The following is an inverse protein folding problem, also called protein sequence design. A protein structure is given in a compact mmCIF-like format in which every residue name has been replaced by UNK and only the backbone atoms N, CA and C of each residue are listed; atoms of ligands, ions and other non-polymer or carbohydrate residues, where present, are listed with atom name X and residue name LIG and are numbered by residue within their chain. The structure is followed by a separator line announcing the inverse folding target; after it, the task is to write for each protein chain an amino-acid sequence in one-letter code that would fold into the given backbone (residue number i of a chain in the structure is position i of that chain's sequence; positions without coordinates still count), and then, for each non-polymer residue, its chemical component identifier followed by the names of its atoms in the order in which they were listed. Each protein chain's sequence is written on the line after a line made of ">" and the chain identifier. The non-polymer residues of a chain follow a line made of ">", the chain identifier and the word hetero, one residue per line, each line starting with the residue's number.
data_IF_480465880213
#
_entry.id   IF_480465880213
#
_cell.length_a   1.000
_cell.length_b   1.000
_cell.length_c   1.000
_cell.angle_alpha   90.00
_cell.angle_beta   90.00
_cell.angle_gamma   90.00
#
_symmetry.space_group_name_H-M   'P 1'
#
loop_
_entity.id
_entity.type
_entity.pdbx_description
1 polymer ?
#
# COMPACT_ATOMS: atom_id res chain seq x y z
N UNK A 1 13.04 -7.65 -28.54
CA UNK A 1 11.60 -7.36 -27.89
C UNK A 1 12.02 -6.45 -26.66
N UNK A 2 11.56 -5.50 -26.88
CA UNK A 2 11.80 -4.29 -25.43
C UNK A 2 11.05 -4.23 -24.21
N UNK A 3 10.99 -3.76 -23.26
CA UNK A 3 10.51 -3.38 -22.21
C UNK A 3 10.70 -2.07 -21.44
N UNK A 4 9.72 -0.94 -20.82
CA UNK A 4 10.08 0.09 -20.62
C UNK A 4 9.17 0.20 -19.55
N UNK A 5 9.63 1.39 -18.52
CA UNK A 5 8.81 0.89 -17.41
C UNK A 5 8.12 3.05 -17.83
N UNK A 6 6.98 2.97 -18.16
CA UNK A 6 6.37 4.50 -18.97
C UNK A 6 5.82 5.20 -17.55
N UNK A 7 5.49 4.57 -16.09
CA UNK A 7 5.48 5.07 -15.16
C UNK A 7 5.36 5.09 -14.28
N UNK A 8 5.39 5.45 -13.00
CA UNK A 8 5.02 4.66 -11.15
C UNK A 8 4.21 5.68 -10.64
N UNK A 9 3.34 4.60 -9.67
CA UNK A 9 2.65 5.46 -8.65
C UNK A 9 2.70 5.02 -7.21
N UNK A 10 2.33 5.47 -6.21
CA UNK A 10 2.22 5.47 -4.75
C UNK A 10 1.54 5.74 -4.52
N UNK A 11 0.72 5.15 -3.03
CA UNK A 11 -0.14 5.79 -1.93
C UNK A 11 0.62 5.23 -0.79
N UNK A 12 1.03 6.01 0.01
CA UNK A 12 1.37 5.88 1.43
C UNK A 12 -0.08 6.01 2.30
N UNK A 13 -0.18 5.95 3.57
CA UNK A 13 -1.53 5.55 4.05
C UNK A 13 -1.51 6.54 5.32
N UNK A 14 -2.14 7.63 5.75
CA UNK A 14 -2.04 8.57 6.58
C UNK A 14 -1.16 9.13 6.49
N UNK A 15 -0.44 9.98 7.65
CA UNK A 15 0.65 10.77 7.91
C UNK A 15 1.55 10.24 7.84
N UNK A 16 2.88 11.29 7.57
CA UNK A 16 4.21 10.45 7.68
C UNK A 16 4.44 10.72 9.20
N UNK A 17 4.66 9.42 9.97
CA UNK A 17 4.83 9.24 11.46
C UNK A 17 6.48 9.21 11.78
N UNK A 18 6.64 10.32 13.11
CA UNK A 18 8.29 10.12 13.23
C UNK A 18 8.27 8.96 14.54
N UNK A 19 9.51 8.25 14.77
CA UNK A 19 9.91 7.55 15.49
C UNK A 19 8.90 7.21 16.91
N UNK A 20 9.07 8.56 17.29
CA UNK A 20 8.22 9.02 18.49
C UNK A 20 6.87 8.85 18.85
N UNK A 21 6.28 8.61 17.00
CA UNK A 21 4.76 8.58 17.58
C UNK A 21 4.58 7.01 17.39
N UNK A 22 5.13 5.97 17.04
CA UNK A 22 5.19 4.94 16.72
C UNK A 22 4.07 4.25 17.27
N UNK A 23 4.70 4.11 18.87
CA UNK A 23 3.85 3.46 19.57
C UNK A 23 2.43 3.83 19.83
N UNK A 24 2.04 5.00 19.35
CA UNK A 24 0.54 5.84 19.17
C UNK A 24 -0.43 5.34 18.37
N UNK A 25 0.78 4.38 17.37
CA UNK A 25 -0.47 3.85 16.41
C UNK A 25 -0.47 2.09 16.29
N UNK A 26 0.88 1.35 16.86
CA UNK A 26 0.74 0.13 17.35
C UNK A 26 0.97 -0.21 18.51
N UNK A 27 0.86 0.29 19.45
CA UNK A 27 0.83 0.19 21.21
C UNK A 27 2.50 -0.19 21.30
N UNK A 28 2.48 -0.31 22.35
CA UNK A 28 3.90 -0.74 23.71
C UNK A 28 3.55 -1.74 24.23
N UNK A 29 4.64 -2.76 24.31
CA UNK A 29 4.58 -3.34 25.69
C UNK A 29 5.51 -3.32 26.56
N UNK A 30 6.28 -3.41 27.92
CA UNK A 30 6.80 -3.51 28.72
C UNK A 30 7.85 -3.88 28.12
N UNK A 31 9.35 -3.26 28.16
CA UNK A 31 10.51 -3.82 27.83
C UNK A 31 11.02 -3.35 26.30
N UNK A 32 9.89 -3.32 25.51
CA UNK A 32 10.20 -3.18 24.39
C UNK A 32 11.05 -1.49 23.75
N UNK A 33 11.09 -0.71 24.39
CA UNK A 33 11.40 0.81 24.20
C UNK A 33 12.70 0.74 24.08
N UNK A 34 13.70 -0.16 24.86
CA UNK A 34 15.59 0.02 24.10
C UNK A 34 15.85 -1.18 22.88
N UNK A 35 14.77 -2.32 22.76
CA UNK A 35 14.96 -2.46 21.55
C UNK A 35 14.75 -1.58 20.27
N UNK A 36 13.53 -0.85 20.49
CA UNK A 36 12.73 -0.30 19.58
C UNK A 36 13.89 1.18 19.37
N UNK A 37 14.73 1.72 19.72
CA UNK A 37 15.47 2.52 19.89
C UNK A 37 16.90 2.07 19.46
N UNK A 38 17.42 0.83 19.58
CA UNK A 38 18.52 -0.01 18.84
C UNK A 38 18.20 -0.35 17.36
N UNK A 39 16.93 -0.78 17.06
CA UNK A 39 16.32 -1.17 15.72
C UNK A 39 16.07 0.14 15.03
N UNK A 40 15.53 1.17 15.22
CA UNK A 40 15.56 2.31 14.82
C UNK A 40 17.10 3.21 14.18
N UNK A 41 17.94 2.99 15.55
CA UNK A 41 19.09 3.33 14.91
C UNK A 41 19.99 2.41 13.86
N UNK A 42 19.65 0.87 13.93
CA UNK A 42 20.30 0.13 13.31
C UNK A 42 19.81 0.44 11.61
N UNK A 43 18.50 0.67 11.23
CA UNK A 43 17.99 0.24 9.94
C UNK A 43 18.24 2.33 9.54
N UNK A 44 17.73 3.77 10.22
CA UNK A 44 18.00 4.22 9.51
C UNK A 44 16.86 5.42 9.56
N UNK A 45 15.88 4.87 9.57
CA UNK A 45 14.14 4.82 9.12
C UNK A 45 13.89 6.17 10.12
N UNK A 46 13.51 7.33 9.64
CA UNK A 46 13.24 8.20 10.11
C UNK A 46 11.63 8.38 10.64
N UNK A 47 11.03 8.18 9.28
CA UNK A 47 9.46 8.21 9.17
C UNK A 47 8.80 6.98 8.38
N UNK A 48 7.65 6.84 8.28
CA UNK A 48 6.73 5.72 8.18
C UNK A 48 5.09 5.73 8.07
N UNK A 49 4.72 5.10 7.39
CA UNK A 49 3.18 5.27 6.98
C UNK A 49 2.10 3.80 7.56
N UNK A 50 1.29 4.12 8.70
CA UNK A 50 0.14 2.89 9.21
C UNK A 50 -0.91 3.46 8.16
N UNK A 51 -1.67 2.35 7.83
CA UNK A 51 -3.12 2.08 7.66
C UNK A 51 -3.79 1.80 8.77
N UNK A 52 -3.58 2.54 10.05
CA UNK A 52 -3.89 2.66 11.32
C UNK A 52 -4.14 3.92 11.66
N UNK A 53 -5.28 4.48 12.26
CA UNK A 53 -5.33 5.44 13.23
C UNK A 53 -4.53 5.39 14.66
N UNK A 54 -5.02 6.81 15.48
CA UNK A 54 -4.73 6.83 16.71
C UNK A 54 -5.22 5.77 17.72
N UNK A 55 -6.03 5.28 16.99
CA UNK A 55 -7.50 4.93 18.02
C UNK A 55 -7.26 3.14 17.65
N UNK A 56 -6.12 2.91 16.57
CA UNK A 56 -5.58 1.63 16.08
C UNK A 56 -6.65 0.78 15.30
N UNK A 57 -7.45 1.80 14.32
CA UNK A 57 -8.87 1.60 13.78
C UNK A 57 -8.07 1.36 12.51
N UNK A 58 -8.37 0.45 11.40
CA UNK A 58 -7.80 0.20 10.04
C UNK A 58 -8.31 1.31 9.38
N UNK A 59 -7.43 2.04 8.66
CA UNK A 59 -8.03 3.53 7.75
C UNK A 59 -8.15 2.51 6.33
N UNK A 60 -7.23 1.75 5.81
CA UNK A 60 -7.32 1.47 4.77
C UNK A 60 -6.88 -0.60 4.41
N UNK A 61 -7.67 -0.89 3.59
CA UNK A 61 -7.01 -2.31 3.36
C UNK A 61 -5.77 -2.48 2.20
N UNK A 62 -5.82 -3.43 2.08
CA UNK A 62 -4.50 -4.06 1.19
C UNK A 62 -4.68 -3.97 -0.13
N UNK A 63 -5.78 -4.40 -0.25
CA UNK A 63 -7.15 -4.36 -1.86
C UNK A 63 -6.96 -2.63 -2.00
N UNK A 64 -7.85 -1.76 -1.36
CA UNK A 64 -7.71 -0.57 -1.18
C UNK A 64 -6.18 0.62 -1.52
N UNK A 65 -4.88 -0.24 -0.75
CA UNK A 65 -3.61 0.69 -0.98
C UNK A 65 -2.96 0.36 -2.17
N UNK A 66 -3.42 -1.02 -2.91
CA UNK A 66 -3.00 -1.41 -4.24
C UNK A 66 -4.17 -0.63 -5.05
N UNK A 67 -5.25 -0.12 -5.17
CA UNK A 67 -6.14 0.26 -5.82
C UNK A 67 -5.51 1.71 -5.91
N UNK A 68 -5.51 2.47 -4.83
CA UNK A 68 -4.77 3.83 -4.81
C UNK A 68 -3.93 3.92 -5.75
N UNK A 69 -2.66 2.97 -5.37
CA UNK A 69 -1.25 3.33 -6.09
C UNK A 69 -1.39 3.37 -7.37
N UNK A 70 -2.10 2.43 -8.20
CA UNK A 70 -2.53 2.16 -9.12
C UNK A 70 -3.00 3.26 -10.04
N UNK A 71 -4.02 3.71 -9.17
CA UNK A 71 -4.62 4.97 -9.97
C UNK A 71 -4.04 6.11 -9.91
N UNK A 72 -2.50 6.22 -9.19
CA UNK A 72 -1.72 7.12 -8.19
C UNK A 72 -1.09 7.34 -10.28
N UNK A 73 -0.36 5.87 -10.74
CA UNK A 73 0.60 5.69 -11.82
C UNK A 73 -0.01 5.56 -13.05
N UNK A 74 -1.63 5.51 -12.95
CA UNK A 74 -2.72 5.99 -14.08
C UNK A 74 -2.91 7.25 -14.64
N UNK A 75 -2.85 7.92 -13.16
CA UNK A 75 -2.76 9.11 -13.72
C UNK A 75 -1.73 10.31 -13.90
N UNK A 76 -0.54 9.44 -13.66
CA UNK A 76 0.90 10.36 -14.25
C UNK A 76 0.87 9.63 -15.78
N UNK A 77 0.58 8.28 -15.91
CA UNK A 77 0.34 7.95 -17.00
C UNK A 77 -0.78 8.77 -17.88
N UNK A 78 -0.08 10.05 -18.59
CA UNK A 78 -1.60 10.49 -19.88
C UNK A 78 -1.75 9.60 -20.68
N UNK A 79 -1.67 8.09 -21.09
CA UNK A 79 -2.34 7.41 -21.89
C UNK A 79 -2.96 6.38 -21.30
N UNK A 80 -4.48 6.83 -20.79
CA UNK A 80 -5.68 5.64 -21.07
C UNK A 80 -5.75 4.33 -21.67
N UNK A 81 -4.70 3.93 -22.09
CA UNK A 81 -4.62 2.65 -22.85
C UNK A 81 -5.20 1.37 -22.27
N UNK A 82 -5.87 0.53 -22.70
CA UNK A 82 -6.37 -0.60 -22.11
C UNK A 82 -5.22 -1.34 -21.56
N UNK A 83 -5.26 -1.70 -20.41
CA UNK A 83 -4.64 -2.55 -19.49
C UNK A 83 -4.62 -3.66 -19.99
N UNK A 84 -3.91 -4.56 -20.42
CA UNK A 84 -4.32 -5.94 -20.89
C UNK A 84 -3.54 -6.90 -20.12
N UNK A 85 -3.02 -6.71 -18.51
CA UNK A 85 -2.22 -7.60 -17.90
C UNK A 85 -2.27 -6.98 -16.69
N UNK A 86 -2.77 -7.70 -15.53
CA UNK A 86 -2.20 -7.23 -14.15
C UNK A 86 -2.09 -8.09 -13.22
N UNK A 87 -0.49 -7.73 -12.74
CA UNK A 87 -0.31 -8.56 -11.91
C UNK A 87 -0.09 -8.14 -9.95
N UNK A 88 -0.33 -8.74 -9.50
CA UNK A 88 -0.36 -7.82 -8.28
C UNK A 88 0.28 -9.32 -7.23
N UNK A 89 1.10 -8.67 -6.20
CA UNK A 89 1.82 -9.48 -5.23
C UNK A 89 2.33 -8.85 -3.93
N UNK A 90 1.82 -9.63 -2.80
CA UNK A 90 2.16 -8.95 -1.20
C UNK A 90 2.37 -9.94 -0.63
N UNK A 91 3.61 -9.85 0.43
CA UNK A 91 3.63 -10.86 1.36
C UNK A 91 2.76 -11.17 2.44
N UNK A 92 1.76 -10.22 2.76
CA UNK A 92 0.57 -10.38 3.76
C UNK A 92 -0.80 -10.24 2.98
N UNK A 93 -1.10 -11.08 2.00
CA UNK A 93 -2.83 -11.54 1.54
C UNK A 93 -3.83 -12.01 2.54
N UNK A 94 -4.38 -11.01 3.79
CA UNK A 94 -5.39 -11.34 4.01
C UNK A 94 -6.48 -12.75 4.11
N UNK A 95 -6.40 -12.94 2.48
CA UNK A 95 -7.24 -14.72 2.13
C UNK A 95 -6.73 -14.75 1.03
N UNK A 96 -6.59 -16.38 1.44
CA UNK A 96 -5.92 -17.17 0.67
C UNK A 96 -6.65 -17.10 -1.05
N UNK A 97 -8.05 -16.94 -1.25
CA UNK A 97 -8.35 -16.75 -2.13
C UNK A 97 -9.82 -16.23 -2.09
N UNK A 98 -10.28 -15.38 -3.11
CA UNK A 98 -9.60 -15.54 -4.33
C UNK A 98 -8.53 -14.67 -4.31
N UNK A 99 -7.47 -14.32 -5.04
CA UNK A 99 -6.34 -13.79 -4.86
C UNK A 99 -6.43 -12.52 -5.20
N UNK A 100 -5.41 -11.61 -4.30
CA UNK A 100 -5.23 -10.10 -4.81
C UNK A 100 -5.44 -9.56 -5.83
N UNK A 101 -4.94 -10.16 -6.77
CA UNK A 101 -4.94 -9.60 -8.41
C UNK A 101 -6.44 -9.29 -8.49
N UNK A 102 -7.32 -10.52 -8.33
CA UNK A 102 -8.78 -10.32 -8.48
C UNK A 102 -9.52 -9.60 -7.95
N UNK A 103 -9.26 -9.41 -7.23
CA UNK A 103 -9.88 -8.66 -5.79
C UNK A 103 -9.35 -6.84 -6.26
N UNK A 104 -8.38 -6.38 -6.79
CA UNK A 104 -8.20 -4.83 -6.85
C UNK A 104 -8.93 -4.84 -8.44
N UNK A 105 -8.31 -5.85 -9.21
CA UNK A 105 -8.89 -5.64 -10.74
C UNK A 105 -10.51 -5.51 -10.57
N UNK A 106 -11.51 -6.07 -9.44
CA UNK A 106 -12.68 -5.49 -9.61
C UNK A 106 -12.92 -4.48 -9.06
N UNK A 107 -12.00 -3.77 -7.72
CA UNK A 107 -11.97 -2.53 -7.57
C UNK A 107 -12.16 -1.43 -8.57
N UNK A 108 -11.11 -2.02 -9.42
CA UNK A 108 -10.41 -0.48 -10.46
C UNK A 108 -11.62 -1.03 -11.79
N UNK A 109 -12.14 -1.88 -11.79
CA UNK A 109 -13.37 -1.53 -12.77
C UNK A 109 -14.25 -0.95 -12.11
N UNK A 110 -14.73 -1.29 -10.85
CA UNK A 110 -16.27 -0.34 -10.15
C UNK A 110 -15.59 0.90 -10.49
N UNK A 111 -14.16 1.89 -9.91
CA UNK A 111 -14.11 2.98 -9.83
C UNK A 111 -13.90 3.47 -11.39
N UNK A 112 -13.94 2.51 -12.74
CA UNK A 112 -14.10 2.85 -13.99
C UNK A 112 -12.59 3.32 -14.30
N UNK A 113 -12.13 2.74 -13.95
CA UNK A 113 -10.02 2.75 -14.39
C UNK A 113 -9.98 1.71 -15.60
N UNK A 114 -10.33 1.03 -15.19
CA UNK A 114 -10.21 -0.16 -16.12
C UNK A 114 -11.27 -0.40 -16.88
N UNK A 115 -11.77 -1.11 -17.96
CA UNK A 115 -12.40 -1.79 -18.42
C UNK A 115 -13.19 -3.38 -17.57
N UNK A 116 -14.38 -3.01 -17.19
CA UNK A 116 -15.16 -4.32 -16.66
C UNK A 116 -14.89 -5.40 -17.93
N UNK A 117 -13.52 -6.32 -18.35
CA UNK A 117 -13.58 -7.13 -19.49
C UNK A 117 -12.85 -8.22 -18.89
N UNK A 118 -13.28 -9.92 -18.56
CA UNK A 118 -13.67 -10.71 -19.74
C UNK A 118 -14.92 -11.85 -18.88
#
# INVERSE_FOLDING_TARGET
>A
MNCYITGTGIFLPGDAINNEDISRYIGNLEEESEIKEKILRMNGIKQRHYALDRQQNPTHDVYELATLAVKDCLDDCGHKESIGYLSIGTTNAPLVAPGLASIVHSRLAEMGIINESI
#
